data_IF_327520680314
#
_entry.id   IF_327520680314
#
_cell.length_a   1.000
_cell.length_b   1.000
_cell.length_c   1.000
_cell.angle_alpha   90.00
_cell.angle_beta   90.00
_cell.angle_gamma   90.00
#
_symmetry.space_group_name_H-M   'P 1'
#
loop_
_entity.id
_entity.type
_entity.pdbx_description
1 polymer ?
#
# COMPACT_ATOMS: atom_id res chain seq x y z
N UNK A 1 3.73 10.22 -21.55
CA UNK A 1 2.42 10.86 -20.60
C UNK A 1 3.00 11.46 -19.48
N UNK A 2 2.20 12.85 -19.23
CA UNK A 2 2.26 13.75 -18.11
C UNK A 2 2.02 12.71 -17.09
N UNK A 3 2.15 13.60 -15.78
CA UNK A 3 1.34 12.78 -14.75
C UNK A 3 -0.13 13.13 -14.80
N UNK A 4 -0.20 14.37 -15.35
CA UNK A 4 -1.96 14.88 -15.51
C UNK A 4 -2.62 13.94 -16.36
N UNK A 5 -2.08 13.62 -17.14
CA UNK A 5 -2.88 12.82 -18.65
C UNK A 5 -2.89 11.54 -17.59
N UNK A 6 -2.07 10.91 -17.23
CA UNK A 6 -2.34 9.02 -16.06
C UNK A 6 -3.53 9.50 -15.52
N UNK A 7 -3.37 10.80 -14.26
CA UNK A 7 -4.39 10.78 -13.39
C UNK A 7 -5.93 11.19 -13.97
N UNK A 8 -5.80 11.73 -15.01
CA UNK A 8 -6.93 12.04 -15.90
C UNK A 8 -7.40 11.06 -16.29
N UNK A 9 -7.15 9.82 -16.62
CA UNK A 9 -7.75 8.40 -17.40
C UNK A 9 -7.51 7.89 -16.49
N UNK A 10 -7.27 7.67 -15.54
CA UNK A 10 -7.14 6.59 -14.07
C UNK A 10 -8.91 7.40 -13.46
N UNK A 11 -9.12 8.72 -13.35
CA UNK A 11 -10.53 9.05 -13.18
C UNK A 11 -11.42 8.85 -13.88
N UNK A 12 -11.54 8.74 -14.92
CA UNK A 12 -12.25 8.20 -16.04
C UNK A 12 -12.74 6.93 -16.27
N UNK A 13 -11.86 6.00 -14.98
CA UNK A 13 -11.91 4.26 -14.95
C UNK A 13 -10.92 3.57 -15.88
N UNK A 14 -9.99 4.10 -16.19
CA UNK A 14 -9.16 3.32 -17.14
C UNK A 14 -8.23 2.29 -16.09
N UNK A 15 -7.46 1.76 -16.19
CA UNK A 15 -6.78 0.72 -15.55
C UNK A 15 -5.28 1.11 -15.80
N UNK A 16 -4.32 1.23 -15.17
CA UNK A 16 -3.01 1.61 -15.07
C UNK A 16 -2.21 0.85 -16.01
N UNK A 17 -1.41 0.30 -16.66
CA UNK A 17 -0.29 -0.18 -17.16
C UNK A 17 0.49 -0.24 -16.70
N UNK A 18 1.67 -1.03 -16.86
CA UNK A 18 3.10 -1.20 -15.80
C UNK A 18 3.85 0.20 -16.12
N UNK A 19 3.92 0.59 -17.29
CA UNK A 19 4.79 2.26 -17.59
C UNK A 19 4.02 2.85 -16.64
N UNK A 20 3.01 3.00 -16.66
CA UNK A 20 2.23 4.48 -16.12
C UNK A 20 1.93 4.23 -15.01
N UNK A 21 2.57 3.15 -14.16
CA UNK A 21 2.23 2.61 -12.48
C UNK A 21 3.61 2.80 -11.98
N UNK A 22 4.78 2.76 -12.95
CA UNK A 22 6.11 2.84 -12.56
C UNK A 22 6.26 4.57 -12.83
N UNK A 23 5.52 5.06 -13.59
CA UNK A 23 5.79 6.77 -13.77
C UNK A 23 5.80 7.22 -12.53
N UNK A 24 4.68 6.45 -11.93
CA UNK A 24 3.52 7.14 -10.77
C UNK A 24 4.06 6.68 -9.34
N UNK A 25 5.10 5.79 -9.49
CA UNK A 25 6.02 5.43 -8.43
C UNK A 25 7.69 6.08 -8.30
N UNK A 26 7.88 6.94 -9.36
CA UNK A 26 8.87 7.27 -9.74
C UNK A 26 8.73 8.82 -8.91
N UNK A 27 7.15 9.67 -9.05
CA UNK A 27 7.39 10.55 -8.24
C UNK A 27 7.63 10.89 -7.33
N UNK A 28 8.37 12.07 -6.97
CA UNK A 28 9.33 12.36 -5.85
C UNK A 28 8.34 13.10 -4.92
N UNK A 29 8.49 12.30 -4.03
CA UNK A 29 7.48 12.81 -2.59
C UNK A 29 7.58 14.48 -2.04
N UNK A 30 6.80 14.83 -1.78
CA UNK A 30 6.36 16.14 -1.41
C UNK A 30 6.49 17.43 -2.96
N UNK A 31 6.42 16.86 -3.80
CA UNK A 31 5.87 17.41 -5.16
C UNK A 31 5.00 17.80 -5.35
N UNK A 32 4.29 18.37 -6.32
CA UNK A 32 3.29 18.90 -6.40
C UNK A 32 2.46 17.57 -6.95
N UNK A 33 2.95 17.47 -7.79
CA UNK A 33 2.39 15.87 -8.42
C UNK A 33 2.19 14.82 -7.84
N UNK A 34 2.82 14.54 -6.69
CA UNK A 34 2.89 14.03 -5.30
C UNK A 34 1.47 14.32 -4.63
N UNK A 35 1.43 15.48 -4.36
CA UNK A 35 -0.08 15.99 -3.36
C UNK A 35 -1.33 15.75 -4.45
N UNK A 36 -0.93 15.93 -6.17
CA UNK A 36 -2.09 16.01 -7.02
C UNK A 36 -2.07 13.81 -6.92
N UNK A 37 -1.47 12.88 -6.91
CA UNK A 37 -1.79 11.52 -6.68
C UNK A 37 -2.42 11.00 -5.79
N UNK A 38 -2.47 11.84 -4.46
CA UNK A 38 -2.51 11.07 -3.37
C UNK A 38 -4.43 12.00 -3.36
N UNK A 39 -4.48 13.12 -3.77
CA UNK A 39 -5.65 13.55 -3.68
C UNK A 39 -6.48 13.21 -4.58
N UNK A 40 -6.54 12.70 -5.50
CA UNK A 40 -6.92 12.01 -6.68
C UNK A 40 -7.09 10.39 -5.55
N UNK A 41 -6.50 9.67 -5.49
CA UNK A 41 -6.43 8.50 -4.53
C UNK A 41 -7.35 8.37 -3.14
N UNK A 42 -7.50 9.56 -2.21
CA UNK A 42 -8.35 10.11 -1.40
C UNK A 42 -10.15 10.06 -2.43
N UNK A 43 -10.02 11.07 -3.53
CA UNK A 43 -11.54 11.28 -3.63
C UNK A 43 -11.87 10.05 -4.44
N UNK A 44 -11.35 9.02 -5.46
CA UNK A 44 -11.76 7.89 -5.73
C UNK A 44 -12.09 6.83 -4.63
N UNK A 45 -11.09 6.84 -3.25
CA UNK A 45 -11.65 6.11 -2.37
C UNK A 45 -12.67 6.47 -1.45
N UNK A 46 -13.22 7.87 -1.44
CA UNK A 46 -14.71 8.16 -1.01
C UNK A 46 -15.57 7.62 -2.06
N UNK A 47 -15.51 7.65 -2.73
CA UNK A 47 -16.04 7.72 -3.64
C UNK A 47 -16.72 5.98 -3.92
N UNK A 48 -15.86 4.96 -3.87
CA UNK A 48 -15.78 3.45 -3.83
C UNK A 48 -16.58 3.02 -2.94
N UNK A 49 -15.58 3.83 -1.39
CA UNK A 49 -16.75 2.99 -0.24
C UNK A 49 -17.63 4.14 0.43
N UNK A 50 -18.17 4.76 -0.45
CA UNK A 50 -19.45 5.72 0.13
C UNK A 50 -18.89 6.09 1.95
N UNK A 51 -17.87 6.73 1.80
CA UNK A 51 -16.99 7.30 2.90
C UNK A 51 -16.88 6.50 3.97
N UNK A 52 -17.25 4.95 3.46
CA UNK A 52 -17.16 4.13 5.31
C UNK A 52 -15.63 3.19 5.77
N UNK A 53 -15.15 3.38 6.36
CA UNK A 53 -13.87 2.24 6.82
C UNK A 53 -14.44 1.58 7.48
N UNK A 54 -13.96 -0.18 7.13
CA UNK A 54 -13.61 -0.85 7.67
C UNK A 54 -13.03 -1.55 8.36
N UNK A 55 -13.34 -2.08 9.95
CA UNK A 55 -13.00 -2.59 11.22
C UNK A 55 -12.52 -3.68 11.20
N UNK A 56 -11.16 -4.47 10.87
CA UNK A 56 -11.23 -5.72 10.58
C UNK A 56 -10.14 -6.02 12.27
N UNK A 57 -10.90 -7.23 12.97
CA UNK A 57 -9.61 -7.62 13.93
C UNK A 57 -8.85 -8.99 13.68
N UNK A 58 -7.46 -8.56 13.95
CA UNK A 58 -6.48 -9.57 13.44
C UNK A 58 -5.59 -10.68 15.01
N UNK A 59 -6.16 -11.40 15.32
CA UNK A 59 -5.63 -12.07 16.31
C UNK A 59 -4.23 -13.12 15.77
N UNK A 60 -3.29 -12.34 15.84
CA UNK A 60 -2.44 -13.48 15.63
C UNK A 60 -1.81 -14.66 16.54
N UNK A 61 -2.05 -16.04 16.35
CA UNK A 61 -1.66 -17.06 17.08
C UNK A 61 -0.36 -17.71 16.71
N UNK A 62 0.43 -16.95 16.62
CA UNK A 62 1.80 -17.28 16.41
C UNK A 62 2.77 -17.39 18.23
N UNK A 63 2.81 -18.64 18.12
CA UNK A 63 3.27 -19.44 19.28
C UNK A 63 5.06 -19.87 19.46
N UNK A 64 5.33 -19.56 18.10
CA UNK A 64 6.84 -20.25 18.26
C UNK A 64 7.65 -19.35 17.04
N UNK A 65 9.15 -19.38 16.87
CA UNK A 65 9.58 -18.84 15.42
C UNK A 65 9.46 -19.61 14.36
N UNK A 66 9.03 -18.80 13.50
CA UNK A 66 8.75 -19.19 11.96
C UNK A 66 10.09 -19.47 11.14
N UNK A 67 9.63 -21.21 10.68
CA UNK A 67 10.92 -21.30 9.83
C UNK A 67 11.30 -21.05 8.34
N UNK A 68 10.49 -20.25 7.95
CA UNK A 68 10.55 -19.52 6.39
C UNK A 68 11.57 -18.72 6.58
N UNK A 69 11.92 -17.77 7.84
CA UNK A 69 13.20 -16.76 8.31
C UNK A 69 13.22 -16.10 7.34
N UNK A 70 11.63 -14.97 6.86
CA UNK A 70 11.80 -14.18 6.15
C UNK A 70 12.61 -13.22 7.05
N UNK A 71 13.95 -12.74 6.14
CA UNK A 71 14.92 -11.53 6.59
C UNK A 71 14.24 -10.19 7.53
N UNK A 72 12.77 -9.83 6.74
CA UNK A 72 12.29 -8.57 7.42
C UNK A 72 11.10 -8.90 8.25
N UNK A 73 10.88 -10.21 8.76
CA UNK A 73 9.82 -10.81 9.33
C UNK A 73 10.14 -10.98 10.82
N UNK A 74 10.09 -10.11 11.61
CA UNK A 74 10.47 -10.19 13.45
C UNK A 74 9.96 -11.59 13.96
N UNK A 75 9.49 -12.58 13.22
CA UNK A 75 8.85 -14.01 13.61
C UNK A 75 9.91 -14.87 12.96
N UNK A 76 10.96 -14.43 12.29
CA UNK A 76 11.58 -15.38 11.47
C UNK A 76 12.52 -16.49 12.46
N UNK A 77 12.80 -17.41 12.54
CA UNK A 77 13.34 -18.34 13.70
C UNK A 77 15.02 -17.95 13.88
N UNK A 78 15.81 -17.37 12.88
CA UNK A 78 17.07 -16.90 12.98
C UNK A 78 17.10 -15.33 13.90
N UNK A 79 16.04 -14.52 13.85
CA UNK A 79 16.24 -13.54 14.26
C UNK A 79 14.42 -12.56 15.18
N UNK A 80 14.28 -14.37 16.08
CA UNK A 80 12.96 -14.25 16.64
C UNK A 80 13.32 -13.21 17.63
N UNK A 81 12.04 -12.02 17.85
CA UNK A 81 12.50 -10.75 18.66
C UNK A 81 11.28 -11.57 20.13
N UNK A 82 10.41 -12.07 19.56
CA UNK A 82 9.30 -12.11 20.95
C UNK A 82 9.81 -13.28 21.97
N UNK A 83 9.70 -12.49 23.22
CA UNK A 83 10.14 -13.02 24.55
C UNK A 83 9.33 -14.44 25.35
N UNK A 84 8.38 -14.57 24.22
CA UNK A 84 7.49 -15.74 24.60
C UNK A 84 7.42 -16.52 23.80
N UNK A 85 7.92 -18.01 23.71
CA UNK A 85 7.46 -19.30 23.05
C UNK A 85 6.17 -19.78 24.15
N UNK A 86 4.44 -19.92 23.37
CA UNK A 86 3.58 -20.33 23.98
C UNK A 86 3.58 -21.59 24.01
#
# INVERSE_FOLDING_TARGET
>A
MTVDEILNSVRNGKLLDKQEAVSLLNIKNGSNDFYKLISLANEMTHSEFDNKGLIFAQIGLNAEPCPVDCKFCSMGKSHYAMESVW
#
